data_IF_509179427058
#
_entry.id   IF_509179427058
#
_cell.length_a   1.000
_cell.length_b   1.000
_cell.length_c   1.000
_cell.angle_alpha   90.00
_cell.angle_beta   90.00
_cell.angle_gamma   90.00
#
_symmetry.space_group_name_H-M   'P 1'
#
loop_
_entity.id
_entity.type
_entity.pdbx_description
1 polymer ?
#
# COMPACT_ATOMS: atom_id res chain seq x y z
N UNK A 1 5.37 -35.69 -2.34
CA UNK A 1 4.69 -36.83 -3.64
C UNK A 1 4.44 -35.83 -4.81
N UNK A 2 5.21 -35.35 -5.76
CA UNK A 2 6.47 -36.11 -6.39
C UNK A 2 7.05 -35.07 -7.02
N UNK A 3 8.55 -35.66 -7.03
CA UNK A 3 9.33 -34.56 -7.63
C UNK A 3 9.89 -35.39 -8.89
N UNK A 4 9.22 -35.53 -10.20
CA UNK A 4 9.49 -36.04 -11.26
C UNK A 4 10.62 -34.98 -12.03
N UNK A 5 12.17 -35.27 -11.93
CA UNK A 5 13.48 -34.79 -12.51
C UNK A 5 13.43 -35.59 -13.63
N UNK A 6 13.08 -35.46 -14.77
CA UNK A 6 13.56 -36.07 -16.54
C UNK A 6 14.97 -35.74 -16.27
N UNK A 7 16.00 -36.73 -16.03
CA UNK A 7 17.60 -36.94 -16.74
C UNK A 7 17.55 -36.76 -17.82
N UNK A 8 19.14 -35.50 -18.16
CA UNK A 8 19.35 -35.31 -19.38
C UNK A 8 19.19 -34.19 -19.57
N UNK A 9 19.28 -33.01 -19.41
CA UNK A 9 19.72 -31.81 -19.64
C UNK A 9 20.14 -30.24 -18.39
N UNK A 10 21.26 -30.01 -18.44
CA UNK A 10 21.40 -29.00 -17.77
C UNK A 10 20.21 -27.69 -17.55
N UNK A 11 19.23 -27.34 -17.30
CA UNK A 11 18.21 -26.60 -17.19
C UNK A 11 18.09 -26.31 -16.11
N UNK A 12 17.95 -25.14 -16.02
CA UNK A 12 17.03 -24.34 -14.58
C UNK A 12 15.90 -25.12 -14.52
N UNK A 13 15.39 -26.28 -13.29
CA UNK A 13 14.49 -26.66 -12.35
C UNK A 13 13.35 -25.75 -12.64
N UNK A 14 12.04 -25.76 -13.31
CA UNK A 14 10.72 -25.39 -13.50
C UNK A 14 10.56 -25.42 -11.82
N UNK A 15 9.79 -24.54 -11.07
CA UNK A 15 9.23 -23.91 -10.16
C UNK A 15 8.25 -24.56 -10.23
N UNK A 16 7.93 -25.85 -9.66
CA UNK A 16 6.97 -26.38 -8.99
C UNK A 16 5.88 -25.77 -7.66
N UNK A 17 4.85 -25.10 -8.75
CA UNK A 17 3.56 -24.25 -8.12
C UNK A 17 2.43 -25.36 -8.21
N UNK A 18 1.77 -26.16 -7.36
CA UNK A 18 0.36 -26.87 -7.13
C UNK A 18 -0.84 -25.75 -8.13
N UNK A 19 -1.33 -26.42 -8.82
CA UNK A 19 -2.34 -25.49 -9.19
C UNK A 19 -3.64 -24.71 -8.08
N UNK A 20 -3.90 -25.99 -6.93
CA UNK A 20 -4.53 -25.73 -6.20
C UNK A 20 -4.04 -24.69 -5.02
N UNK A 21 -2.71 -24.62 -4.81
CA UNK A 21 -2.13 -23.87 -4.12
C UNK A 21 -2.43 -22.20 -4.32
N UNK A 22 -2.21 -22.57 -6.05
CA UNK A 22 -2.23 -21.00 -6.23
C UNK A 22 -3.86 -20.64 -6.31
N UNK A 23 -4.79 -21.28 -6.96
CA UNK A 23 -6.50 -21.09 -6.62
C UNK A 23 -6.39 -20.58 -5.38
N UNK A 24 -6.34 -21.25 -4.63
CA UNK A 24 -6.39 -20.79 -2.86
C UNK A 24 -5.99 -19.32 -2.17
N UNK A 25 -4.53 -19.44 -2.68
CA UNK A 25 -4.59 -17.50 -2.54
C UNK A 25 -5.18 -16.90 -3.64
N UNK A 26 -5.19 -17.25 -5.00
CA UNK A 26 -5.68 -16.24 -5.19
C UNK A 26 -7.39 -15.92 -5.17
N UNK A 27 -8.29 -16.88 -4.06
CA UNK A 27 -9.93 -16.91 -3.71
C UNK A 27 -9.52 -16.69 -2.38
N UNK A 28 -8.39 -16.31 -1.87
CA UNK A 28 -7.94 -15.71 -0.71
C UNK A 28 -8.28 -13.92 -0.84
N UNK A 29 -8.24 -13.46 -2.31
CA UNK A 29 -7.75 -12.34 -2.57
C UNK A 29 -6.42 -11.70 -2.74
N UNK A 30 -5.53 -12.35 -2.41
CA UNK A 30 -4.00 -12.04 -2.52
C UNK A 30 -3.65 -10.76 -3.48
N UNK A 31 -2.83 -10.05 -2.83
CA UNK A 31 -1.75 -9.84 -4.52
C UNK A 31 -1.01 -10.73 -4.87
N UNK A 32 -0.15 -10.53 -6.31
CA UNK A 32 0.33 -11.19 -7.00
C UNK A 32 1.68 -11.07 -6.06
N UNK A 33 2.38 -9.81 -5.74
CA UNK A 33 3.04 -10.10 -4.54
C UNK A 33 3.21 -10.25 -3.52
N UNK A 34 1.93 -10.37 -2.80
CA UNK A 34 1.94 -11.90 -1.51
C UNK A 34 1.74 -13.16 -1.92
N UNK A 35 1.28 -13.42 -3.30
CA UNK A 35 1.37 -14.64 -3.38
C UNK A 35 2.95 -15.15 -3.66
N UNK A 36 3.28 -14.54 -4.31
CA UNK A 36 5.11 -14.55 -4.85
C UNK A 36 5.84 -14.19 -3.56
N UNK A 37 5.84 -13.61 -2.44
CA UNK A 37 6.51 -14.05 -1.05
C UNK A 37 5.63 -15.22 -0.87
N UNK A 38 4.90 -15.39 -0.32
CA UNK A 38 4.03 -16.95 0.30
C UNK A 38 4.85 -17.78 -0.83
N UNK A 39 4.80 -17.99 -1.87
CA UNK A 39 5.28 -19.36 -2.87
C UNK A 39 6.84 -18.82 -2.74
N UNK A 40 7.37 -18.17 -2.39
CA UNK A 40 9.03 -18.02 -2.42
C UNK A 40 9.10 -17.67 -3.91
N UNK A 41 8.63 -17.04 -4.82
CA UNK A 41 8.44 -16.99 -6.47
C UNK A 41 8.59 -15.58 -6.60
N UNK A 42 9.33 -15.67 -8.06
CA UNK A 42 8.88 -14.39 -8.69
C UNK A 42 7.55 -13.85 -9.04
N UNK A 43 7.04 -12.59 -9.24
CA UNK A 43 6.03 -11.87 -9.23
C UNK A 43 6.11 -12.93 -10.73
N UNK A 44 6.62 -12.82 -11.62
CA UNK A 44 6.47 -13.22 -13.20
C UNK A 44 6.18 -14.49 -13.22
N UNK A 45 6.57 -15.30 -12.44
CA UNK A 45 6.53 -16.91 -12.42
C UNK A 45 4.60 -17.06 -12.04
N UNK A 46 3.95 -15.96 -11.05
CA UNK A 46 2.72 -16.00 -10.67
C UNK A 46 1.88 -15.78 -11.79
N UNK A 47 2.36 -14.69 -12.35
CA UNK A 47 1.31 -13.86 -13.55
C UNK A 47 1.10 -14.89 -14.69
N UNK A 48 2.12 -15.95 -14.86
CA UNK A 48 2.24 -16.54 -16.16
C UNK A 48 1.69 -18.16 -15.89
N UNK A 49 1.54 -18.19 -14.37
CA UNK A 49 0.65 -19.73 -14.01
C UNK A 49 -0.76 -18.89 -14.09
N UNK A 50 -1.23 -18.24 -13.02
CA UNK A 50 -2.46 -17.15 -13.22
C UNK A 50 -3.25 -18.01 -14.38
N UNK A 51 -2.36 -16.86 -15.95
CA UNK A 51 -2.92 -16.65 -17.40
C UNK A 51 -3.16 -17.49 -17.76
N UNK A 52 -2.10 -18.55 -17.04
CA UNK A 52 -2.28 -20.22 -17.81
C UNK A 52 -3.45 -21.21 -17.33
N UNK A 53 -3.65 -20.51 -15.77
CA UNK A 53 -5.45 -20.98 -15.66
C UNK A 53 -6.12 -20.03 -15.93
N UNK A 54 -6.44 -19.15 -16.89
CA UNK A 54 -7.36 -17.91 -17.00
C UNK A 54 -7.81 -17.46 -15.93
N UNK A 55 -7.07 -16.95 -14.95
CA UNK A 55 -7.45 -16.46 -13.87
C UNK A 55 -6.45 -14.89 -13.30
N UNK A 56 -7.20 -14.32 -14.28
CA UNK A 56 -6.28 -12.68 -14.13
C UNK A 56 -6.59 -12.14 -12.90
N UNK A 57 -5.72 -11.46 -12.49
CA UNK A 57 -6.11 -10.95 -10.88
C UNK A 57 -6.71 -9.75 -11.33
N UNK A 58 -6.98 -8.77 -12.21
CA UNK A 58 -7.96 -7.90 -12.69
C UNK A 58 -9.14 -8.42 -12.54
N UNK A 59 -9.67 -9.83 -12.87
CA UNK A 59 -11.14 -10.23 -13.53
C UNK A 59 -11.30 -9.86 -11.87
N UNK A 60 -11.02 -10.14 -10.44
CA UNK A 60 -11.44 -9.36 -9.71
C UNK A 60 -11.89 -8.72 -9.40
N UNK A 61 -12.06 -7.59 -10.09
CA UNK A 61 -12.98 -6.39 -10.12
C UNK A 61 -14.25 -6.39 -10.35
N UNK A 62 -15.20 -5.70 -9.42
CA UNK A 62 -16.22 -6.20 -10.28
C UNK A 62 -17.23 -5.73 -10.60
N UNK A 63 -17.81 -5.37 -11.71
CA UNK A 63 -18.46 -4.78 -12.75
C UNK A 63 -19.80 -4.17 -12.24
N UNK A 64 -19.54 -3.06 -11.56
CA UNK A 64 -20.17 -1.82 -10.66
C UNK A 64 -20.39 -0.38 -12.17
N UNK A 65 -21.63 -0.24 -11.75
CA UNK A 65 -21.53 0.94 -12.43
C UNK A 65 -20.65 2.61 -11.89
N UNK A 66 -19.83 3.31 -12.60
CA UNK A 66 -18.94 4.38 -12.08
C UNK A 66 -20.43 5.53 -11.30
N UNK A 67 -21.85 5.82 -11.46
CA UNK A 67 -23.23 6.24 -10.17
C UNK A 67 -23.16 5.21 -9.40
N UNK A 68 -23.18 4.24 -9.50
CA UNK A 68 -23.64 3.40 -7.87
C UNK A 68 -22.47 3.31 -6.99
N UNK A 69 -21.29 3.63 -7.92
CA UNK A 69 -19.96 3.59 -7.09
C UNK A 69 -20.18 4.92 -6.53
N UNK A 70 -19.71 6.17 -6.92
CA UNK A 70 -19.90 7.16 -6.39
C UNK A 70 -21.25 7.34 -5.19
N UNK A 71 -22.55 6.71 -5.40
CA UNK A 71 -23.21 6.81 -4.21
C UNK A 71 -22.80 5.86 -3.03
N UNK A 72 -22.15 5.08 -3.60
CA UNK A 72 -21.75 4.29 -2.16
C UNK A 72 -20.78 4.85 -1.18
N UNK A 73 -19.69 5.70 -2.11
CA UNK A 73 -19.02 6.51 -1.78
C UNK A 73 -19.29 7.50 -0.40
N UNK A 74 -20.54 8.22 -1.22
CA UNK A 74 -21.00 9.54 -1.01
C UNK A 74 -21.77 8.90 0.49
N UNK A 75 -21.91 7.63 0.57
CA UNK A 75 -23.35 7.19 1.46
C UNK A 75 -21.88 6.56 3.36
N UNK A 76 -21.25 6.03 2.41
CA UNK A 76 -19.74 5.92 3.75
C UNK A 76 -19.10 7.47 3.83
N UNK A 77 -19.19 8.45 2.99
CA UNK A 77 -18.09 9.95 3.70
C UNK A 77 -19.48 10.10 4.71
N UNK A 78 -20.73 10.40 4.26
CA UNK A 78 -21.98 10.97 5.20
C UNK A 78 -21.33 10.58 6.58
N UNK A 79 -21.99 8.73 6.52
CA UNK A 79 -21.38 8.08 8.02
C UNK A 79 -19.78 8.64 8.48
N UNK A 80 -18.85 8.77 7.72
CA UNK A 80 -17.05 9.10 8.41
C UNK A 80 -16.90 9.76 7.57
N UNK A 81 -16.81 11.33 8.08
CA UNK A 81 -16.34 12.51 7.31
C UNK A 81 -14.74 12.01 7.07
N UNK A 82 -13.90 12.23 7.94
CA UNK A 82 -12.71 12.17 7.96
C UNK A 82 -12.05 10.95 7.02
N UNK A 83 -12.79 9.89 6.50
CA UNK A 83 -12.23 8.41 6.04
C UNK A 83 -11.58 8.66 4.62
N UNK A 84 -10.42 8.76 4.34
CA UNK A 84 -9.84 8.65 3.29
C UNK A 84 -9.74 7.85 2.28
N UNK A 85 -9.12 7.49 1.50
CA UNK A 85 -9.03 6.67 0.44
C UNK A 85 -9.18 5.18 0.41
N UNK A 86 -7.53 4.90 1.53
CA UNK A 86 -7.61 3.86 2.32
C UNK A 86 -9.00 3.01 3.09
N UNK A 87 -9.77 3.66 3.72
CA UNK A 87 -10.40 3.85 4.82
C UNK A 87 -11.65 2.75 4.02
N UNK A 88 -11.91 4.01 2.94
CA UNK A 88 -13.69 3.64 1.81
C UNK A 88 -12.36 2.52 0.77
N UNK A 89 -11.71 2.37 0.48
CA UNK A 89 -11.38 1.17 -0.43
C UNK A 89 -11.89 -0.34 1.13
N UNK A 90 -10.95 -0.15 1.95
CA UNK A 90 -11.77 -1.01 3.15
C UNK A 90 -13.20 -1.54 3.24
N UNK A 91 -13.95 -0.14 3.43
CA UNK A 91 -15.33 -0.37 3.82
C UNK A 91 -16.22 -0.84 2.28
N UNK A 92 -15.79 -0.53 1.31
CA UNK A 92 -16.19 -0.84 -0.12
C UNK A 92 -15.37 -2.56 0.03
N UNK A 93 -14.63 -3.32 0.03
CA UNK A 93 -14.40 -4.28 0.14
C UNK A 93 -15.37 -5.00 1.84
N UNK A 94 -15.79 -4.49 2.95
CA UNK A 94 -16.47 -5.13 3.55
C UNK A 94 -18.07 -5.46 3.01
N UNK A 95 -18.20 -4.93 2.12
CA UNK A 95 -19.63 -4.49 0.86
C UNK A 95 -19.34 -5.82 -0.29
N UNK A 96 -17.93 -6.88 -0.43
CA UNK A 96 -18.14 -7.38 -1.39
C UNK A 96 -17.80 -6.50 -2.83
N UNK A 97 -17.50 -5.68 -2.59
CA UNK A 97 -17.04 -4.11 -3.85
C UNK A 97 -15.51 -3.93 -4.13
N UNK A 98 -15.12 -5.04 -5.33
CA UNK A 98 -13.58 -4.86 -5.61
C UNK A 98 -13.59 -3.78 -6.55
N UNK A 99 -12.84 -2.91 -6.24
CA UNK A 99 -12.49 -1.62 -7.26
C UNK A 99 -10.96 -1.21 -7.47
N UNK A 100 -10.71 -0.38 -8.55
CA UNK A 100 -9.30 -0.18 -8.60
C UNK A 100 -8.98 0.81 -7.77
N UNK A 101 -8.18 0.76 -7.40
CA UNK A 101 -7.96 2.19 -6.28
C UNK A 101 -7.84 3.62 -6.85
N UNK A 102 -7.40 3.86 -8.06
CA UNK A 102 -7.73 4.88 -8.82
C UNK A 102 -9.07 5.20 -9.32
N UNK A 103 -10.14 4.42 -9.33
CA UNK A 103 -11.78 5.08 -8.99
C UNK A 103 -11.72 5.92 -8.08
N UNK A 104 -11.74 4.94 -6.89
CA UNK A 104 -11.99 5.45 -5.40
C UNK A 104 -11.46 6.57 -5.44
N UNK A 105 -10.21 6.86 -5.26
CA UNK A 105 -9.59 8.51 -5.21
C UNK A 105 -10.16 9.36 -6.19
N UNK A 106 -10.55 8.99 -7.26
CA UNK A 106 -10.98 10.11 -8.11
C UNK A 106 -12.64 10.29 -7.31
N UNK A 107 -13.80 9.22 -7.12
CA UNK A 107 -14.49 9.59 -7.23
C UNK A 107 -14.67 10.06 -5.71
N UNK A 108 -13.64 9.98 -4.82
CA UNK A 108 -13.52 10.76 -3.60
C UNK A 108 -13.19 12.53 -3.83
N UNK A 109 -11.97 12.40 -4.39
CA UNK A 109 -11.74 13.55 -4.64
C UNK A 109 -13.36 14.66 -5.55
N UNK A 110 -14.13 14.02 -5.92
CA UNK A 110 -15.04 14.77 -6.72
C UNK A 110 -16.03 15.39 -5.53
N UNK A 111 -15.96 14.04 -4.57
CA UNK A 111 -17.33 14.38 -3.19
C UNK A 111 -16.91 14.90 -2.19
N UNK A 112 -15.53 14.63 -2.16
CA UNK A 112 -14.67 16.09 -1.28
C UNK A 112 -13.70 16.43 -1.30
N UNK A 113 -13.63 17.10 -2.52
CA UNK A 113 -12.11 18.21 -2.99
C UNK A 113 -11.34 18.58 -1.74
N UNK A 114 -12.33 19.91 -0.83
CA UNK A 114 -11.89 20.29 0.29
C UNK A 114 -11.06 19.57 1.18
N UNK A 115 -11.49 18.45 1.99
CA UNK A 115 -11.10 17.19 2.76
C UNK A 115 -9.93 16.59 1.89
N UNK A 116 -9.82 16.40 0.85
CA UNK A 116 -8.50 15.33 0.23
C UNK A 116 -7.54 15.93 -0.24
N UNK A 117 -7.97 17.41 -0.29
CA UNK A 117 -6.71 18.67 -0.51
C UNK A 117 -5.99 18.86 0.83
N UNK A 118 -6.96 19.12 1.74
CA UNK A 118 -6.12 18.81 3.18
C UNK A 118 -5.45 17.98 3.93
N UNK A 119 -6.20 16.73 3.42
CA UNK A 119 -5.12 15.19 3.71
C UNK A 119 -3.91 15.44 3.01
N UNK A 120 -3.93 15.74 1.36
CA UNK A 120 -2.35 16.03 1.06
C UNK A 120 -1.47 16.79 1.57
N UNK A 121 -2.25 18.01 2.35
CA UNK A 121 -1.04 19.36 2.71
C UNK A 121 -0.88 18.88 3.83
N UNK A 122 -1.79 18.01 4.75
CA UNK A 122 -1.18 17.81 5.53
C UNK A 122 -0.14 15.80 6.10
N UNK A 123 0.91 16.68 5.19
CA UNK A 123 2.35 15.75 4.97
C UNK A 123 2.96 15.95 6.09
N UNK A 124 3.05 14.79 7.12
CA UNK A 124 3.93 14.52 8.14
C UNK A 124 5.22 15.20 8.23
N UNK A 125 5.32 16.29 9.39
CA UNK A 125 6.56 17.24 8.93
C UNK A 125 7.73 16.51 9.95
N UNK A 126 8.78 15.55 8.92
CA UNK A 126 9.74 14.79 9.58
C UNK A 126 10.45 15.82 10.51
N UNK A 127 10.79 15.20 11.68
CA UNK A 127 11.89 16.15 12.00
C UNK A 127 13.16 15.48 11.87
N UNK A 128 13.81 16.68 11.73
CA UNK A 128 15.54 17.00 11.29
C UNK A 128 16.33 17.11 12.63
N UNK A 129 16.65 15.53 12.72
CA UNK A 129 17.58 15.56 14.07
C UNK A 129 18.97 15.67 13.47
N UNK A 130 19.18 16.66 14.10
CA UNK A 130 20.93 17.51 14.15
C UNK A 130 21.56 16.31 15.02
N UNK A 131 22.21 15.76 15.06
CA UNK A 131 22.61 14.34 15.92
C UNK A 131 24.65 14.56 16.05
N UNK A 132 25.36 14.91 16.86
CA UNK A 132 26.49 15.09 16.86
C UNK A 132 27.37 14.15 16.51
N UNK A 133 27.12 12.68 16.82
CA UNK A 133 27.61 11.29 16.47
C UNK A 133 27.21 10.43 15.26
N UNK A 134 27.51 9.89 14.76
CA UNK A 134 26.72 8.83 13.97
C UNK A 134 26.17 7.24 14.66
N UNK A 135 24.96 6.85 15.04
CA UNK A 135 24.32 6.05 16.39
C UNK A 135 23.67 6.25 17.21
N UNK A 136 24.08 7.70 17.77
CA UNK A 136 23.64 8.50 19.10
C UNK A 136 21.73 8.69 19.29
N UNK A 137 21.69 8.45 17.92
CA UNK A 137 19.61 7.71 18.05
C UNK A 137 19.28 6.42 18.83
N UNK A 138 20.01 5.47 19.22
CA UNK A 138 19.76 4.20 18.67
C UNK A 138 19.95 3.47 20.08
N UNK A 139 20.12 4.34 21.26
CA UNK A 139 21.00 3.86 22.54
C UNK A 139 20.26 4.97 23.34
N UNK A 140 19.05 4.97 24.16
CA UNK A 140 18.34 5.85 25.07
C UNK A 140 17.84 6.99 24.92
N UNK A 141 16.71 7.24 24.51
CA UNK A 141 16.41 8.24 24.97
C UNK A 141 15.74 8.89 26.31
N UNK A 142 16.52 9.68 26.98
CA UNK A 142 15.70 9.91 28.78
C UNK A 142 15.87 11.24 28.08
N UNK A 143 14.49 12.24 28.22
CA UNK A 143 14.21 13.13 27.71
C UNK A 143 14.57 14.66 28.49
N UNK A 144 16.23 14.29 29.12
CA UNK A 144 16.96 15.20 29.19
C UNK A 144 17.99 16.16 28.23
N UNK A 145 18.01 15.02 27.24
CA UNK A 145 18.86 15.51 26.33
C UNK A 145 18.15 15.99 25.07
N UNK A 146 16.72 16.18 24.77
CA UNK A 146 16.09 16.91 23.84
C UNK A 146 16.47 19.04 24.29
N UNK A 147 15.93 18.82 25.58
CA UNK A 147 16.00 20.46 25.81
C UNK A 147 17.48 21.11 25.39
N UNK A 148 18.75 20.31 25.92
CA UNK A 148 19.95 21.05 25.56
C UNK A 148 20.12 21.52 24.13
N UNK A 149 20.12 21.13 23.24
CA UNK A 149 19.68 21.63 21.74
C UNK A 149 18.90 22.36 21.76
N UNK A 150 17.73 22.46 22.14
CA UNK A 150 17.06 23.79 22.18
C UNK A 150 17.48 25.06 22.52
N UNK A 151 18.21 25.30 23.74
CA UNK A 151 19.03 26.30 24.55
C UNK A 151 19.59 27.01 23.68
N UNK A 152 20.90 26.27 22.49
CA UNK A 152 21.72 26.81 22.24
C UNK A 152 21.73 27.28 20.78
N UNK A 153 20.07 27.31 20.45
CA UNK A 153 19.80 27.65 18.76
C UNK A 153 18.62 29.13 19.16
N UNK A 154 18.57 29.67 20.41
CA UNK A 154 18.72 31.07 20.27
C UNK A 154 19.85 31.83 19.78
N UNK A 155 19.78 32.41 18.71
CA UNK A 155 21.14 33.43 18.69
C UNK A 155 21.51 32.94 17.19
N UNK A 156 21.39 32.85 16.13
CA UNK A 156 21.42 33.57 14.78
C UNK A 156 20.67 32.99 13.79
N UNK A 157 19.61 33.49 13.16
CA UNK A 157 19.06 33.18 11.70
C UNK A 157 17.91 34.10 11.79
N UNK A 158 17.61 35.40 11.95
CA UNK A 158 17.72 36.28 11.87
C UNK A 158 18.27 36.95 10.88
N UNK A 159 18.18 36.50 9.61
CA UNK A 159 18.42 37.58 8.39
C UNK A 159 18.55 36.88 7.10
N UNK A 160 17.53 37.84 6.01
CA UNK A 160 17.40 37.18 4.94
C UNK A 160 16.84 36.25 4.06
N UNK A 161 15.66 36.09 4.11
CA UNK A 161 14.96 36.11 2.64
C UNK A 161 13.60 37.03 2.49
N UNK A 162 14.35 38.26 1.78
CA UNK A 162 13.39 39.58 1.49
C UNK A 162 13.58 39.34 -0.15
N UNK A 163 12.26 39.07 -0.84
CA UNK A 163 12.17 39.69 -1.91
C UNK A 163 12.87 38.41 -3.20
#
# INVERSE_FOLDING_TARGET
MDICVKEGQKVRPKILITESQLKLLYDEGLTASKIAKCLACSTKTVYKNLYALNLPIRARYTQISDDELKLKISEIHAKYHNAGQTMNGGYLEAMNIHVPRKKVRQFLTEVDPIGTASRWSQSIQRRTYNVATPNFLTHGCSLEVIEFCTEKLGDEASKTCSL
#
